data_IF_894558010313
#
_entry.id   IF_894558010313
#
_cell.length_a   1.000
_cell.length_b   1.000
_cell.length_c   1.000
_cell.angle_alpha   90.00
_cell.angle_beta   90.00
_cell.angle_gamma   90.00
#
_symmetry.space_group_name_H-M   'P 1'
#
loop_
_entity.id
_entity.type
_entity.pdbx_description
1 polymer ?
#
# COMPACT_ATOMS: atom_id res chain seq x y z
N UNK A 1 25.38 -77.86 0.01
CA UNK A 1 24.70 -76.85 0.24
C UNK A 1 24.47 -75.54 1.09
N UNK A 2 25.19 -74.48 0.39
CA UNK A 2 25.42 -73.88 1.74
C UNK A 2 24.68 -72.62 0.96
N UNK A 3 23.92 -72.15 2.68
CA UNK A 3 22.91 -71.26 2.28
C UNK A 3 23.73 -69.79 2.27
N UNK A 4 23.30 -68.43 2.04
CA UNK A 4 23.90 -67.31 1.40
C UNK A 4 22.70 -67.00 2.27
N UNK A 5 22.90 -65.97 3.51
CA UNK A 5 22.03 -64.79 4.20
C UNK A 5 21.91 -63.72 3.02
N UNK A 6 20.62 -63.23 2.77
CA UNK A 6 20.17 -62.30 1.74
C UNK A 6 20.45 -60.89 3.00
N UNK A 7 21.32 -60.18 2.48
CA UNK A 7 21.14 -58.88 3.35
C UNK A 7 19.99 -58.04 2.89
N UNK A 8 19.20 -57.63 3.47
CA UNK A 8 18.10 -56.59 3.46
C UNK A 8 19.10 -55.33 3.57
N UNK A 9 19.04 -54.17 2.61
CA UNK A 9 19.70 -53.06 2.76
C UNK A 9 18.75 -52.12 2.66
N UNK A 10 18.53 -51.81 3.95
CA UNK A 10 17.66 -50.44 4.74
C UNK A 10 18.38 -49.55 3.94
N UNK A 11 17.35 -49.41 2.77
CA UNK A 11 17.68 -47.51 2.23
C UNK A 11 16.91 -46.58 3.35
N UNK A 12 17.49 -46.42 4.29
CA UNK A 12 17.00 -44.82 5.18
C UNK A 12 16.89 -44.03 4.10
N UNK A 13 15.44 -43.52 3.93
CA UNK A 13 15.18 -42.26 2.99
C UNK A 13 15.78 -41.33 3.91
N UNK A 14 17.27 -40.97 3.37
CA UNK A 14 17.44 -39.11 4.22
C UNK A 14 16.53 -38.02 3.63
N UNK A 15 15.77 -37.74 4.93
CA UNK A 15 14.80 -37.05 4.39
C UNK A 15 15.99 -35.34 4.34
N UNK A 16 16.22 -34.84 2.96
CA UNK A 16 16.64 -33.62 2.93
C UNK A 16 16.03 -32.79 3.78
N UNK A 17 16.21 -32.18 5.02
CA UNK A 17 16.27 -30.99 4.99
C UNK A 17 16.54 -29.44 4.34
N UNK A 18 16.29 -29.63 3.22
CA UNK A 18 17.26 -28.55 2.08
C UNK A 18 15.79 -27.45 1.61
N UNK A 19 15.02 -27.31 1.99
CA UNK A 19 13.93 -26.43 1.70
C UNK A 19 14.06 -24.97 2.00
N UNK A 20 14.77 -24.79 2.52
CA UNK A 20 14.49 -23.42 3.48
C UNK A 20 15.77 -22.49 2.85
N UNK A 21 16.14 -22.25 1.82
CA UNK A 21 16.99 -21.52 1.04
C UNK A 21 16.46 -21.28 -0.92
N UNK A 22 15.54 -22.32 -1.06
CA UNK A 22 15.13 -21.93 -2.36
C UNK A 22 14.26 -20.39 -2.21
N UNK A 23 14.82 -19.45 -3.42
CA UNK A 23 13.64 -18.21 -3.00
C UNK A 23 12.74 -18.41 -4.01
N UNK A 24 11.21 -17.95 -3.18
CA UNK A 24 10.20 -18.29 -3.79
C UNK A 24 10.22 -17.58 -5.09
N UNK A 25 9.56 -18.19 -5.83
CA UNK A 25 9.49 -18.21 -7.38
C UNK A 25 7.60 -18.28 -8.06
N UNK A 26 7.28 -17.28 -8.02
CA UNK A 26 5.51 -17.20 -8.26
C UNK A 26 5.56 -16.80 -10.05
N UNK A 27 5.13 -17.54 -10.77
CA UNK A 27 4.66 -17.42 -12.29
C UNK A 27 5.92 -16.87 -12.95
N UNK A 28 7.19 -17.30 -13.00
CA UNK A 28 8.42 -16.74 -12.93
C UNK A 28 9.04 -15.71 -12.91
N UNK A 29 8.30 -14.96 -11.45
CA UNK A 29 8.96 -14.11 -10.74
C UNK A 29 9.38 -14.27 -9.59
N UNK A 30 10.74 -14.04 -9.47
CA UNK A 30 11.62 -14.11 -8.11
C UNK A 30 10.93 -13.27 -6.88
N UNK A 31 10.83 -13.69 -6.13
CA UNK A 31 10.20 -12.89 -4.75
C UNK A 31 11.33 -12.37 -4.00
N UNK A 32 12.30 -11.95 -4.12
CA UNK A 32 13.69 -11.46 -3.74
C UNK A 32 13.64 -9.70 -3.91
N UNK A 33 14.85 -8.91 -3.01
CA UNK A 33 14.77 -7.77 -2.67
C UNK A 33 15.60 -7.11 -4.17
N UNK A 34 15.33 -6.23 -5.01
CA UNK A 34 15.42 -5.88 -6.60
C UNK A 34 14.88 -6.94 -7.57
N UNK A 35 14.32 -7.80 -7.61
CA UNK A 35 14.00 -8.35 -8.48
C UNK A 35 13.08 -7.57 -9.38
N UNK A 36 13.24 -7.81 -10.83
CA UNK A 36 12.67 -6.99 -12.14
C UNK A 36 11.29 -8.09 -12.57
N UNK A 37 10.02 -7.80 -11.81
CA UNK A 37 9.18 -8.77 -12.43
C UNK A 37 8.47 -7.43 -13.02
N UNK A 38 8.45 -6.97 -14.12
CA UNK A 38 7.07 -6.19 -14.33
C UNK A 38 6.05 -6.65 -15.13
N UNK A 39 4.38 -6.29 -14.98
CA UNK A 39 3.63 -6.88 -15.46
C UNK A 39 3.60 -8.04 -14.56
N UNK A 40 4.37 -8.93 -14.11
CA UNK A 40 4.20 -10.22 -13.51
C UNK A 40 2.66 -10.61 -12.50
N UNK A 41 1.95 -11.65 -13.02
CA UNK A 41 0.83 -11.91 -12.69
C UNK A 41 0.96 -12.77 -11.08
N UNK A 42 0.76 -12.09 -10.25
CA UNK A 42 0.83 -12.10 -8.73
C UNK A 42 -0.90 -12.23 -8.13
N UNK A 43 -1.42 -12.27 -8.65
CA UNK A 43 -2.83 -12.06 -7.76
C UNK A 43 -3.21 -13.10 -7.25
N UNK A 44 -3.39 -13.04 -6.09
CA UNK A 44 -3.86 -14.11 -5.12
C UNK A 44 -2.63 -14.44 -4.15
N UNK A 45 -1.20 -13.77 -5.08
CA UNK A 45 -0.08 -14.21 -4.37
C UNK A 45 -0.22 -14.30 -2.67
N UNK A 46 0.68 -15.00 -1.89
CA UNK A 46 0.66 -15.27 -0.48
C UNK A 46 2.18 -14.54 -0.26
N UNK A 47 2.49 -13.41 -0.28
CA UNK A 47 3.18 -12.36 -0.24
C UNK A 47 3.27 -11.54 1.47
N UNK A 48 2.75 -12.22 2.23
CA UNK A 48 2.68 -11.56 3.77
C UNK A 48 4.63 -11.86 4.47
N UNK A 49 4.51 -10.61 4.94
CA UNK A 49 5.95 -10.71 5.46
C UNK A 49 7.38 -11.02 4.62
N UNK A 50 6.96 -10.56 3.44
CA UNK A 50 8.19 -11.04 2.33
C UNK A 50 8.90 -9.68 1.70
N UNK A 51 10.24 -9.63 1.77
CA UNK A 51 10.92 -8.74 1.61
C UNK A 51 11.26 -8.16 -0.08
N UNK A 52 10.54 -7.33 -0.38
CA UNK A 52 10.10 -6.89 -1.36
C UNK A 52 10.64 -5.49 -2.00
N UNK A 53 11.63 -5.03 -1.01
CA UNK A 53 12.46 -3.74 -0.98
C UNK A 53 13.11 -3.52 -2.81
N UNK A 54 12.78 -2.24 -3.00
CA UNK A 54 13.28 -2.21 -4.48
C UNK A 54 13.15 -2.62 -5.61
N UNK A 55 12.13 -4.20 -5.77
CA UNK A 55 11.51 -4.73 -6.72
C UNK A 55 10.77 -4.01 -7.54
N UNK A 56 10.90 -4.93 -9.09
CA UNK A 56 9.75 -3.57 -9.89
C UNK A 56 8.97 -4.28 -10.05
N UNK A 57 7.90 -3.94 -9.74
CA UNK A 57 6.32 -4.62 -9.92
C UNK A 57 5.52 -3.70 -10.77
N UNK A 58 6.13 -3.14 -11.29
CA UNK A 58 4.91 -1.91 -12.35
C UNK A 58 4.15 -2.82 -13.59
N UNK A 59 3.11 -2.22 -13.43
CA UNK A 59 2.13 -3.11 -14.10
C UNK A 59 2.13 -4.31 -13.72
N UNK A 60 2.08 -4.84 -12.41
CA UNK A 60 1.82 -6.27 -11.97
C UNK A 60 0.50 -6.22 -11.48
N UNK A 61 -0.05 -7.26 -11.79
CA UNK A 61 -1.54 -7.97 -11.68
C UNK A 61 -1.41 -8.30 -9.68
N UNK A 62 -1.44 -7.70 -9.38
CA UNK A 62 -1.52 -8.22 -7.47
C UNK A 62 -2.87 -7.96 -6.65
N UNK A 63 -3.70 -8.29 -7.64
CA UNK A 63 -5.55 -8.41 -6.94
C UNK A 63 -5.35 -9.52 -6.26
N UNK A 64 -6.54 -8.87 -4.95
CA UNK A 64 -6.76 -10.04 -3.92
C UNK A 64 -5.28 -10.60 -3.17
N UNK A 65 -3.77 -10.22 -3.75
CA UNK A 65 -2.69 -10.49 -2.91
C UNK A 65 -2.42 -10.43 -0.86
N UNK A 66 -1.92 -11.15 -0.52
CA UNK A 66 -1.56 -10.94 -0.03
C UNK A 66 -0.30 -10.54 0.77
N UNK A 67 -0.11 -9.29 0.81
CA UNK A 67 0.86 -8.08 1.28
C UNK A 67 1.12 -7.88 2.88
N UNK A 68 0.61 -8.56 4.01
CA UNK A 68 0.56 -7.77 5.46
C UNK A 68 1.77 -8.36 5.72
N UNK A 69 2.17 -6.85 6.02
CA UNK A 69 3.82 -6.99 6.61
C UNK A 69 4.66 -7.00 5.82
N UNK A 70 5.26 -7.11 4.58
CA UNK A 70 5.65 -7.24 3.51
C UNK A 70 6.12 -5.44 3.64
N UNK A 71 7.56 -5.71 3.03
CA UNK A 71 8.66 -4.70 2.91
C UNK A 71 8.95 -4.45 1.78
N UNK A 72 8.29 -2.96 0.89
CA UNK A 72 7.81 -2.58 -0.39
C UNK A 72 9.04 -1.29 -0.37
N UNK A 73 9.64 -0.99 0.78
CA UNK A 73 10.30 0.05 0.51
C UNK A 73 11.15 0.16 -0.86
N UNK A 74 11.13 1.52 -1.55
CA UNK A 74 11.62 1.95 -2.19
C UNK A 74 11.36 0.84 -4.00
N UNK A 75 10.03 0.33 -3.69
CA UNK A 75 9.36 -0.45 -4.44
C UNK A 75 8.71 0.22 -6.03
N UNK A 76 9.00 -0.13 -7.13
CA UNK A 76 8.02 0.04 -8.17
C UNK A 76 7.02 -0.41 -8.46
N UNK A 77 5.63 0.15 -8.07
CA UNK A 77 4.62 -0.39 -7.72
C UNK A 77 3.31 0.27 -8.93
N UNK A 78 4.28 1.11 -9.96
CA UNK A 78 4.09 2.43 -11.54
C UNK A 78 2.87 1.31 -12.25
N UNK A 79 1.32 1.97 -11.85
CA UNK A 79 0.55 1.11 -12.48
C UNK A 79 0.21 -0.03 -12.57
N UNK A 80 0.72 -0.72 -10.81
CA UNK A 80 0.24 -2.17 -10.63
C UNK A 80 -1.32 -1.97 -10.35
N UNK A 81 -2.22 -3.54 -10.49
CA UNK A 81 -3.47 -3.78 -10.08
C UNK A 81 -3.09 -3.94 -8.66
N UNK A 82 -4.33 -3.71 -7.45
CA UNK A 82 -3.71 -4.09 -6.19
C UNK A 82 -5.21 -3.90 -5.63
N UNK A 83 -6.18 -4.30 -6.26
CA UNK A 83 -8.08 -3.85 -6.13
C UNK A 83 -7.86 -5.73 -5.03
N UNK A 84 -8.57 -4.84 -3.88
CA UNK A 84 -8.77 -6.25 -2.86
C UNK A 84 -7.47 -6.52 -2.13
N UNK A 85 -6.55 -6.18 -2.48
CA UNK A 85 -5.11 -6.54 -1.85
C UNK A 85 -5.21 -6.11 -0.50
N UNK A 86 -4.27 -6.80 0.60
CA UNK A 86 -4.19 -6.75 2.04
C UNK A 86 -2.88 -6.26 1.98
N UNK A 87 -2.47 -5.14 2.29
CA UNK A 87 -1.01 -4.60 2.75
C UNK A 87 -0.88 -3.84 4.35
N UNK A 88 -2.28 -4.59 4.94
CA UNK A 88 -1.95 -4.39 6.82
C UNK A 88 -0.75 -4.38 6.86
N UNK A 89 0.19 -3.09 8.04
CA UNK A 89 1.18 -2.71 8.47
C UNK A 89 2.15 -2.72 6.99
N UNK A 90 2.35 -3.18 5.57
CA UNK A 90 3.09 -3.31 5.45
C UNK A 90 4.28 -2.08 4.89
N UNK A 91 5.33 -2.16 4.66
CA UNK A 91 6.30 -0.92 4.75
C UNK A 91 6.35 -0.60 2.99
N UNK A 92 6.15 0.57 2.49
CA UNK A 92 5.88 1.62 1.36
C UNK A 92 6.83 2.27 1.26
N UNK A 93 7.53 2.67 2.29
CA UNK A 93 8.09 4.28 2.20
C UNK A 93 8.85 4.47 0.98
N UNK A 94 8.81 5.21 0.67
CA UNK A 94 9.74 6.27 -0.74
C UNK A 94 9.00 5.21 -2.11
N UNK A 95 8.17 4.66 -1.93
CA UNK A 95 7.88 3.34 -3.03
C UNK A 95 7.37 4.43 -4.00
N UNK A 96 7.15 3.95 -5.04
CA UNK A 96 6.49 4.65 -6.68
C UNK A 96 4.91 3.86 -7.02
N UNK A 97 3.81 4.10 -6.54
CA UNK A 97 3.00 4.02 -6.82
C UNK A 97 1.76 4.63 -8.00
N UNK A 98 2.52 5.75 -8.22
CA UNK A 98 2.00 6.10 -9.71
C UNK A 98 0.78 5.59 -10.43
N UNK A 99 -0.44 6.25 -10.87
CA UNK A 99 -1.26 5.20 -11.20
C UNK A 99 -1.78 4.26 -10.96
N UNK A 100 -1.22 3.32 -9.78
CA UNK A 100 -1.56 2.14 -9.04
C UNK A 100 -2.96 2.53 -8.80
N UNK A 101 -3.66 0.93 -8.90
CA UNK A 101 -5.55 1.43 -8.47
C UNK A 101 -5.43 0.15 -7.30
N UNK A 102 -5.18 0.80 -6.34
CA UNK A 102 -6.06 0.03 -4.85
C UNK A 102 -7.11 0.31 -4.43
N UNK A 103 -8.14 0.36 -5.20
CA UNK A 103 -9.47 0.40 -5.26
C UNK A 103 -9.95 -0.76 -4.14
N UNK A 104 -10.75 0.03 -3.06
CA UNK A 104 -11.11 -1.43 -1.74
C UNK A 104 -9.48 -2.30 -0.95
N UNK A 105 -8.79 -1.84 -1.22
CA UNK A 105 -7.92 -2.48 -0.79
C UNK A 105 -7.63 -2.28 0.67
N UNK A 106 -7.04 -2.97 1.60
CA UNK A 106 -6.90 -2.94 3.24
C UNK A 106 -5.38 -2.42 3.08
N UNK A 107 -4.84 -1.06 3.25
CA UNK A 107 -3.70 -0.45 3.66
C UNK A 107 -3.55 -0.10 5.06
N UNK A 108 -4.32 -0.86 6.27
CA UNK A 108 -4.49 -0.42 7.73
C UNK A 108 -2.98 -0.53 8.23
N UNK A 109 -2.88 1.19 8.88
CA UNK A 109 -1.51 0.95 9.59
C UNK A 109 0.00 0.86 8.19
N UNK A 110 -0.27 1.13 7.66
CA UNK A 110 1.32 1.32 6.21
C UNK A 110 1.74 2.47 6.46
N UNK A 111 3.29 1.78 6.36
CA UNK A 111 4.58 2.90 6.82
C UNK A 111 4.55 3.48 4.97
N UNK A 112 4.15 4.50 5.13
CA UNK A 112 4.05 5.12 3.91
C UNK A 112 4.89 6.30 3.43
N UNK A 113 5.74 6.82 4.37
CA UNK A 113 6.66 7.76 4.69
C UNK A 113 7.18 8.05 3.50
N UNK A 114 6.69 9.25 2.43
CA UNK A 114 7.24 10.14 1.70
C UNK A 114 7.13 8.91 0.09
N UNK A 115 6.03 8.35 0.06
CA UNK A 115 5.58 7.73 -1.01
C UNK A 115 5.01 8.55 -2.06
N UNK A 116 4.94 8.05 -3.26
CA UNK A 116 4.75 8.64 -4.91
C UNK A 116 3.51 8.38 -5.15
N UNK A 117 2.53 8.63 -4.96
CA UNK A 117 1.06 7.77 -5.18
C UNK A 117 0.07 9.23 -5.91
N UNK A 118 0.91 9.89 -6.94
CA UNK A 118 0.62 10.51 -7.54
C UNK A 118 -0.65 10.21 -8.90
N UNK A 119 -1.77 10.47 -8.78
CA UNK A 119 -3.04 10.08 -9.73
C UNK A 119 -3.14 8.52 -9.75
N UNK A 120 -2.92 8.11 -8.51
CA UNK A 120 -3.08 6.65 -7.89
C UNK A 120 -4.84 6.46 -7.47
N UNK A 121 -5.59 5.08 -7.25
CA UNK A 121 -6.86 5.21 -7.03
C UNK A 121 -6.91 4.18 -5.54
N UNK A 122 -7.59 5.24 -4.79
CA UNK A 122 -7.50 4.33 -3.47
C UNK A 122 -9.41 4.50 -3.09
N UNK A 123 -9.97 4.52 -4.36
CA UNK A 123 -11.88 4.94 -4.02
C UNK A 123 -12.04 3.49 -3.20
N UNK A 124 -12.62 3.49 -1.76
CA UNK A 124 -13.31 2.97 -0.95
C UNK A 124 -12.27 2.28 -0.15
N UNK A 125 -10.68 2.24 -0.50
CA UNK A 125 -9.55 1.93 0.31
C UNK A 125 -9.90 2.15 1.67
N UNK A 126 -9.07 1.17 2.58
CA UNK A 126 -9.06 1.53 4.08
C UNK A 126 -7.67 1.71 4.44
N UNK A 127 -7.44 3.05 4.87
CA UNK A 127 -5.93 4.05 5.04
C UNK A 127 -6.18 4.47 6.27
N UNK A 128 -6.81 3.42 7.57
CA UNK A 128 -6.86 3.73 8.63
C UNK A 128 -5.69 4.05 9.54
N UNK A 129 -5.66 4.27 10.15
CA UNK A 129 -3.98 4.99 10.62
C UNK A 129 -2.62 4.87 9.86
N UNK A 130 -2.95 4.70 8.29
CA UNK A 130 -1.48 5.14 7.58
C UNK A 130 -1.02 6.04 7.95
N UNK A 131 0.74 5.88 8.12
CA UNK A 131 1.55 6.65 8.23
C UNK A 131 1.93 7.10 6.89
N UNK A 132 1.20 8.48 6.26
CA UNK A 132 1.56 9.12 5.00
C UNK A 132 2.27 10.52 4.97
N UNK A 133 3.06 10.59 5.94
CA UNK A 133 4.00 11.86 6.34
C UNK A 133 4.49 12.02 4.78
N UNK A 134 4.52 13.63 4.21
CA UNK A 134 5.79 14.09 3.05
C UNK A 134 5.15 13.06 1.83
N UNK A 135 4.33 12.01 2.35
CA UNK A 135 3.42 11.54 0.59
C UNK A 135 2.94 12.14 -0.75
N UNK A 136 3.47 11.91 -1.25
CA UNK A 136 2.51 12.59 -2.73
C UNK A 136 1.31 12.11 -3.45
N UNK A 137 0.24 12.68 -3.03
CA UNK A 137 -0.81 11.99 -3.58
C UNK A 137 -1.54 13.03 -4.35
N UNK A 138 -0.74 14.23 -5.45
CA UNK A 138 -1.68 14.93 -5.78
C UNK A 138 -2.78 13.83 -7.40
N UNK A 139 -3.71 14.68 -6.81
CA UNK A 139 -4.68 13.96 -8.08
C UNK A 139 -4.74 12.85 -7.74
N UNK A 140 -4.77 12.13 -6.95
CA UNK A 140 -5.18 10.80 -6.40
C UNK A 140 -6.97 10.78 -6.28
N UNK A 141 -7.36 9.42 -6.27
CA UNK A 141 -8.35 9.41 -6.43
C UNK A 141 -8.82 8.58 -5.03
N UNK A 142 -9.27 9.43 -3.85
CA UNK A 142 -9.78 8.95 -2.33
C UNK A 142 -11.33 8.91 -1.92
N UNK A 143 -12.03 8.79 -3.11
CA UNK A 143 -13.04 9.25 -2.79
C UNK A 143 -13.65 7.67 -2.30
N UNK A 144 -14.55 8.34 -0.84
CA UNK A 144 -15.26 7.40 -0.53
C UNK A 144 -13.75 6.23 1.01
N UNK A 145 -12.84 6.98 0.93
CA UNK A 145 -11.60 6.16 1.20
C UNK A 145 -11.92 6.45 2.82
N UNK A 146 -11.05 5.34 3.67
CA UNK A 146 -11.29 5.45 5.10
C UNK A 146 -10.14 5.80 5.66
N UNK A 147 -9.69 6.90 6.00
CA UNK A 147 -8.34 7.73 6.21
C UNK A 147 -7.91 8.16 7.94
N UNK A 148 -9.10 7.62 8.80
CA UNK A 148 -9.41 7.55 9.99
C UNK A 148 -7.84 7.39 11.03
N UNK A 149 -8.07 8.45 11.17
CA UNK A 149 -6.29 8.46 12.63
C UNK A 149 -4.78 8.54 11.71
N UNK A 150 -5.53 8.91 10.30
CA UNK A 150 -4.08 8.47 9.48
C UNK A 150 -3.48 9.81 9.46
N UNK A 151 -1.90 9.50 9.57
CA UNK A 151 -1.00 10.78 9.93
C UNK A 151 -0.40 11.37 8.24
N UNK A 152 -0.63 12.42 7.54
CA UNK A 152 -0.58 12.94 6.41
C UNK A 152 -0.44 14.23 6.99
N UNK A 153 0.60 14.49 7.81
CA UNK A 153 1.30 15.77 7.75
C UNK A 153 2.40 15.88 6.46
N UNK A 154 1.93 17.09 6.30
CA UNK A 154 3.08 17.58 4.93
C UNK A 154 2.80 17.52 3.77
N UNK A 155 1.60 15.58 3.42
CA UNK A 155 0.82 15.51 2.48
C UNK A 155 0.76 16.28 1.84
N UNK A 156 0.86 16.47 0.34
CA UNK A 156 0.76 16.59 -1.02
C UNK A 156 -0.72 16.42 -1.42
N UNK A 157 -1.54 16.78 -1.71
CA UNK A 157 -3.20 16.39 -1.54
C UNK A 157 -3.84 17.17 -2.94
N UNK A 158 -3.02 18.51 -3.21
CA UNK A 158 -3.60 19.35 -4.28
C UNK A 158 -4.12 18.21 -5.47
N UNK A 159 -5.20 18.94 -5.69
CA UNK A 159 -6.38 18.11 -6.51
C UNK A 159 -6.86 16.87 -6.78
N UNK A 160 -6.56 16.58 -5.07
CA UNK A 160 -6.96 15.18 -4.88
C UNK A 160 -8.43 14.34 -4.51
N UNK A 161 -9.27 13.55 -4.98
CA UNK A 161 -10.70 13.80 -5.12
C UNK A 161 -10.91 12.85 -3.80
N UNK A 162 -11.23 13.84 -2.24
CA UNK A 162 -11.44 13.06 -1.49
C UNK A 162 -12.96 13.20 -0.50
N UNK A 163 -13.68 12.94 -2.07
CA UNK A 163 -15.18 13.15 -1.96
C UNK A 163 -15.94 12.21 -1.05
N UNK A 164 -16.58 12.78 -0.11
CA UNK A 164 -16.88 11.73 0.90
C UNK A 164 -15.91 10.87 1.52
N UNK A 165 -14.87 11.16 1.62
CA UNK A 165 -13.67 10.07 2.37
C UNK A 165 -13.96 10.51 4.39
N UNK A 166 -13.35 9.36 4.94
CA UNK A 166 -13.26 9.61 6.31
C UNK A 166 -11.88 9.78 7.09
N UNK A 167 -11.85 11.25 7.13
CA UNK A 167 -11.02 11.59 7.74
C UNK A 167 -10.47 12.31 8.94
N UNK A 168 -11.62 11.40 10.06
CA UNK A 168 -11.56 11.88 11.21
C UNK A 168 -10.29 11.39 12.28
N UNK A 169 -10.33 12.76 12.85
CA UNK A 169 -8.86 12.10 13.39
C UNK A 169 -7.57 12.27 13.04
N UNK A 170 -7.35 12.25 11.75
CA UNK A 170 -6.41 12.28 11.16
C UNK A 170 -5.43 13.88 11.37
N UNK A 171 -4.07 13.69 10.59
CA UNK A 171 -3.28 14.70 11.19
C UNK A 171 -3.30 15.14 10.09
N UNK A 172 -3.31 16.34 9.54
CA UNK A 172 -3.74 16.99 8.09
C UNK A 172 -2.41 18.58 8.42
N UNK A 173 -1.58 18.52 9.36
CA UNK A 173 -0.90 20.04 9.67
C UNK A 173 0.10 19.86 8.62
N UNK A 174 0.11 21.07 8.14
CA UNK A 174 0.97 21.30 6.93
C UNK A 174 0.94 20.53 5.56
N UNK A 175 -0.72 20.03 5.73
CA UNK A 175 -0.82 19.35 4.05
C UNK A 175 -1.17 20.41 3.08
N UNK A 176 -1.16 20.52 1.74
CA UNK A 176 -1.37 20.77 1.01
C UNK A 176 -2.80 20.23 -0.03
N UNK A 177 -3.53 20.73 0.65
CA UNK A 177 -5.03 20.11 0.09
C UNK A 177 -5.94 21.24 -1.13
N UNK A 178 -5.15 21.97 -1.71
CA UNK A 178 -5.44 23.13 -2.97
C UNK A 178 -6.30 22.74 -3.63
N UNK A 179 -7.26 23.14 -4.16
CA UNK A 179 -8.15 22.41 -5.10
C UNK A 179 -8.58 20.60 -5.28
N UNK A 180 -8.25 20.51 -3.94
CA UNK A 180 -9.09 19.43 -3.95
C UNK A 180 -10.52 19.09 -3.78
N UNK A 181 -10.84 17.68 -3.77
CA UNK A 181 -12.62 17.93 -3.39
C UNK A 181 -12.92 17.37 -2.14
N UNK A 182 -13.18 17.65 -1.29
CA UNK A 182 -13.72 17.78 0.27
C UNK A 182 -15.11 17.43 0.21
N UNK A 183 -15.80 17.15 -0.85
CA UNK A 183 -17.07 17.00 -0.71
C UNK A 183 -18.00 16.17 0.10
N UNK A 184 -18.49 16.93 0.88
CA UNK A 184 -18.98 15.56 1.82
C UNK A 184 -17.70 14.89 2.70
N UNK A 185 -16.74 14.55 2.79
CA UNK A 185 -15.83 14.66 3.44
C UNK A 185 -16.34 14.39 5.32
N UNK A 186 -15.71 14.00 6.00
CA UNK A 186 -15.74 14.31 7.43
C UNK A 186 -14.32 14.31 7.86
N UNK A 187 -13.83 15.61 8.38
CA UNK A 187 -12.90 15.91 8.94
C UNK A 187 -12.81 16.17 10.77
N UNK A 188 -13.82 15.82 11.08
CA UNK A 188 -14.02 15.83 12.84
C UNK A 188 -13.09 15.26 13.45
N UNK A 189 -12.52 16.07 14.37
CA UNK A 189 -11.63 15.91 15.07
C UNK A 189 -9.98 15.97 14.58
N UNK A 190 -9.79 16.12 13.48
CA UNK A 190 -8.26 16.31 12.61
C UNK A 190 -7.83 17.55 13.09
N UNK A 191 -6.49 17.01 12.89
CA UNK A 191 -5.52 18.45 13.07
C UNK A 191 -5.42 19.26 12.09
N UNK A 192 -5.55 20.02 11.71
CA UNK A 192 -5.34 21.68 10.33
C UNK A 192 -4.18 22.95 10.49
N UNK A 193 -3.93 22.62 11.65
CA UNK A 193 -2.71 23.70 11.94
C UNK A 193 -1.93 23.74 10.52
N UNK A 194 -1.85 25.02 10.04
CA UNK A 194 -1.06 25.58 8.58
C UNK A 194 -1.55 24.48 7.49
N UNK A 195 -2.21 23.77 7.30
CA UNK A 195 -2.93 23.17 6.20
C UNK A 195 -3.52 23.89 5.07
N UNK A 196 -3.49 24.17 3.95
CA UNK A 196 -3.61 24.90 2.61
C UNK A 196 -4.61 23.91 2.33
N UNK A 197 -5.69 25.01 2.12
CA UNK A 197 -7.60 24.12 1.54
C UNK A 197 -7.70 24.97 0.55
N UNK A 198 -6.52 26.04 -0.15
CA UNK A 198 -7.00 27.14 -1.05
C UNK A 198 -7.73 26.37 -2.46
N UNK A 199 -8.94 27.17 -2.93
CA UNK A 199 -9.97 26.89 -3.36
C UNK A 199 -10.63 24.95 -3.58
N UNK A 200 -10.35 24.17 -2.51
CA UNK A 200 -10.99 23.39 -2.27
C UNK A 200 -12.14 23.38 -2.14
N UNK A 201 -13.07 22.44 -2.82
CA UNK A 201 -14.28 21.66 -2.82
C UNK A 201 -14.46 21.55 -1.42
N UNK A 202 -15.44 22.07 -0.62
CA UNK A 202 -15.75 21.68 1.07
C UNK A 202 -17.54 21.31 1.15
N UNK A 203 -18.08 21.33 -0.40
CA UNK A 203 -19.61 21.68 -0.47
C UNK A 203 -19.95 20.30 0.70
N UNK A 204 -20.57 20.30 2.13
CA UNK A 204 -21.21 19.63 3.10
C UNK A 204 -20.08 18.62 3.89
N UNK A 205 -19.01 19.25 4.13
CA UNK A 205 -18.07 18.50 4.51
C UNK A 205 -18.35 19.02 6.12
N UNK A 206 -17.62 17.66 7.15
CA UNK A 206 -18.04 17.87 8.65
C UNK A 206 -16.71 18.58 8.88
N UNK A 207 -16.27 19.27 9.73
CA UNK A 207 -15.19 19.32 10.73
C UNK A 207 -14.30 19.97 9.80
N UNK A 208 -14.20 20.67 7.90
CA UNK A 208 -13.67 21.50 7.61
C UNK A 208 -13.56 22.94 8.06
N UNK A 209 -12.17 23.29 7.71
CA UNK A 209 -12.08 24.82 8.52
C UNK A 209 -12.84 26.04 7.91
N UNK A 210 -13.39 27.05 8.57
CA UNK A 210 -14.04 27.70 7.98
C UNK A 210 -13.14 29.03 7.35
N UNK A 211 -12.21 29.23 7.58
CA UNK A 211 -11.20 30.09 7.20
C UNK A 211 -10.16 30.18 6.63
N UNK A 212 -9.37 30.31 5.92
CA UNK A 212 -7.98 29.88 5.51
C UNK A 212 -6.73 31.02 6.19
N UNK A 213 -7.21 31.67 6.76
CA UNK A 213 -6.19 32.93 7.18
C UNK A 213 -5.74 32.66 8.60
N UNK A 214 -5.01 31.30 9.05
CA UNK A 214 -4.91 30.61 10.21
C UNK A 214 -3.64 29.66 10.30
#
# INVERSE_FOLDING_TARGET
MKFLPLLLLFIGAVAHADDADTPLTINGCLIAESSQCPGANLRGAKLANQDLRKMNLSGADLRDADLRHARLDLANLEKAQLQGANLTRASLQQSNLRLADFSGATLKAIQGWGLFAQGAQFQRADLTAAYLQFARLSGARLHEANLQAADLEMAWLSKADLKGADLRDANLQEAKLGESNLEQANLSGSRQHYGNFQDANMQGCTGCPTSWDQ
#
